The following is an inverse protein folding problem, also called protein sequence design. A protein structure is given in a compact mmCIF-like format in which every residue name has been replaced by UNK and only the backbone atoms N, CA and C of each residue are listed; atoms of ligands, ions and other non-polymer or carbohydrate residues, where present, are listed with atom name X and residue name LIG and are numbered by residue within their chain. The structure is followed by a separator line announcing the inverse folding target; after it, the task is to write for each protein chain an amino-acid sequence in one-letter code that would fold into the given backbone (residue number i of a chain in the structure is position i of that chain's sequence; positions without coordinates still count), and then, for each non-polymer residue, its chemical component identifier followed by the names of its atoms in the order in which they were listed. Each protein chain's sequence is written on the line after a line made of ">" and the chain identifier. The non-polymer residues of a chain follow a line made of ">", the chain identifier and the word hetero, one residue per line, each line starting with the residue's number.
data_IF_569028687658
#
_entry.id   IF_569028687658
#
_cell.length_a   1.000
_cell.length_b   1.000
_cell.length_c   1.000
_cell.angle_alpha   90.00
_cell.angle_beta   90.00
_cell.angle_gamma   90.00
#
_symmetry.space_group_name_H-M   'P 1'
#
loop_
_entity.id
_entity.type
_entity.pdbx_description
1 polymer ?
#
# COMPACT_ATOMS: atom_id res chain seq x y z
N UNK A 1 26.75 -25.35 1.58
CA UNK A 1 25.23 -25.57 1.96
C UNK A 1 25.04 -24.29 3.32
N UNK A 2 26.05 -24.23 4.24
CA UNK A 2 25.62 -23.22 5.60
C UNK A 2 26.12 -21.91 4.89
N UNK A 3 27.05 -21.82 4.22
CA UNK A 3 27.54 -19.99 3.85
C UNK A 3 26.56 -19.82 2.91
N UNK A 4 25.66 -20.56 2.10
CA UNK A 4 24.69 -19.95 1.32
C UNK A 4 23.39 -19.65 2.08
N UNK A 5 23.06 -20.30 3.19
CA UNK A 5 22.29 -19.78 3.90
C UNK A 5 22.52 -18.99 5.12
N UNK A 6 23.39 -18.71 5.45
CA UNK A 6 24.19 -17.68 6.21
C UNK A 6 23.85 -16.26 4.81
N UNK A 7 24.32 -16.15 3.79
CA UNK A 7 24.13 -14.65 3.34
C UNK A 7 22.82 -15.19 2.96
N UNK A 8 21.94 -15.67 2.72
CA UNK A 8 20.38 -15.56 2.37
C UNK A 8 19.90 -15.01 3.81
N UNK A 9 20.40 -15.49 4.98
CA UNK A 9 19.62 -15.19 6.51
C UNK A 9 20.73 -13.16 6.68
N UNK A 10 21.71 -12.95 6.62
CA UNK A 10 22.17 -11.89 6.26
C UNK A 10 21.35 -10.54 5.64
N UNK A 11 21.33 -10.74 3.99
CA UNK A 11 20.31 -10.16 3.14
C UNK A 11 19.45 -9.70 3.38
N UNK A 12 18.46 -10.76 3.92
CA UNK A 12 17.02 -10.49 5.39
C UNK A 12 16.97 -9.78 6.20
N UNK A 13 18.22 -10.36 6.28
CA UNK A 13 18.16 -9.10 8.19
C UNK A 13 18.78 -7.31 7.48
N UNK A 14 19.58 -7.58 6.57
CA UNK A 14 19.54 -6.31 6.07
C UNK A 14 18.39 -5.56 5.75
N UNK A 15 17.89 -6.33 4.91
CA UNK A 15 16.21 -5.36 4.57
C UNK A 15 15.79 -5.07 6.00
N UNK A 16 15.60 -5.72 6.91
CA UNK A 16 14.66 -5.33 7.92
C UNK A 16 15.11 -3.99 8.47
N UNK A 17 16.82 -3.20 8.15
CA UNK A 17 17.18 -2.23 8.84
C UNK A 17 17.05 -1.05 7.94
N UNK A 18 15.87 -0.84 6.99
CA UNK A 18 15.68 0.10 6.02
C UNK A 18 14.70 0.16 5.16
N UNK A 19 13.51 0.38 6.10
CA UNK A 19 12.32 0.50 5.91
C UNK A 19 11.90 2.07 5.91
N UNK A 20 11.90 3.00 4.92
CA UNK A 20 11.79 4.40 5.08
C UNK A 20 9.93 3.94 4.78
N UNK A 21 9.24 5.24 5.01
CA UNK A 21 7.66 5.10 4.99
C UNK A 21 7.22 4.98 3.28
N UNK A 22 6.28 3.99 3.48
CA UNK A 22 5.68 3.73 2.46
C UNK A 22 4.53 4.27 1.88
N UNK A 23 4.68 4.89 0.87
CA UNK A 23 3.47 6.18 0.76
C UNK A 23 2.44 4.78 -0.53
N UNK A 24 0.98 4.50 -0.51
CA UNK A 24 0.54 3.88 -0.80
C UNK A 24 -0.54 4.32 -2.18
N UNK A 25 -1.03 3.12 -3.41
CA UNK A 25 -1.74 3.94 -4.46
C UNK A 25 -3.22 3.40 -4.65
N UNK A 26 -3.68 2.48 -3.70
CA UNK A 26 -5.20 1.92 -3.74
C UNK A 26 -5.56 2.33 -2.10
N UNK A 27 -5.83 3.20 -1.80
CA UNK A 27 -5.90 3.81 -0.21
C UNK A 27 -4.38 3.51 0.12
N UNK A 28 -4.07 3.06 1.02
CA UNK A 28 -2.91 2.68 1.66
C UNK A 28 -2.27 1.54 1.20
N UNK A 29 -2.60 0.72 -0.12
CA UNK A 29 -2.21 -0.39 -0.37
C UNK A 29 -1.50 -0.07 -1.75
N UNK A 30 -0.46 -1.11 -2.45
CA UNK A 30 0.13 -0.88 -3.21
C UNK A 30 -0.74 -1.41 -4.20
N UNK A 31 -0.15 -1.47 -5.65
CA UNK A 31 -0.91 -1.91 -6.92
C UNK A 31 -0.77 -3.16 -6.67
N UNK A 32 0.53 -3.31 -6.69
CA UNK A 32 1.24 -4.80 -6.85
C UNK A 32 2.41 -4.70 -6.69
N UNK A 33 3.25 -6.30 -5.87
CA UNK A 33 5.17 -6.09 -5.62
C UNK A 33 5.81 -6.74 -6.59
N UNK A 34 6.74 -6.15 -6.51
CA UNK A 34 7.47 -6.20 -8.16
C UNK A 34 7.72 -5.29 -9.14
N UNK A 35 8.41 -5.68 -10.36
CA UNK A 35 9.02 -4.80 -11.40
C UNK A 35 7.74 -5.46 -12.28
N UNK A 36 7.56 -6.89 -12.55
CA UNK A 36 6.69 -6.65 -13.68
C UNK A 36 5.19 -6.90 -13.21
N UNK A 37 4.32 -7.36 -12.06
CA UNK A 37 3.27 -6.95 -11.65
C UNK A 37 3.02 -5.14 -11.53
N UNK A 38 3.72 -4.25 -10.77
CA UNK A 38 3.58 -3.10 -11.18
C UNK A 38 3.86 -2.41 -12.89
N UNK A 39 4.63 -3.23 -13.59
CA UNK A 39 4.46 -2.89 -14.79
C UNK A 39 3.49 -2.57 -15.36
N UNK A 40 2.74 -3.84 -15.13
CA UNK A 40 1.40 -4.50 -15.69
C UNK A 40 -0.04 -4.13 -15.07
N UNK A 41 0.07 -2.86 -13.97
CA UNK A 41 -1.29 -2.28 -13.16
C UNK A 41 -1.64 -2.98 -12.16
N UNK A 42 -0.68 -3.85 -11.89
CA UNK A 42 -1.05 -4.53 -10.52
C UNK A 42 -0.92 -5.98 -10.87
N UNK A 43 -1.80 -6.09 -12.17
CA UNK A 43 -1.89 -7.63 -12.66
C UNK A 43 -1.04 -8.47 -11.97
N UNK A 44 -1.27 -9.89 -12.32
CA UNK A 44 -0.77 -11.06 -11.21
C UNK A 44 -1.98 -11.95 -10.82
N UNK A 45 -2.80 -11.79 -10.83
CA UNK A 45 -4.21 -12.79 -10.05
C UNK A 45 -4.46 -14.29 -10.63
N UNK A 46 -4.68 -13.71 -12.04
CA UNK A 46 -4.70 -14.70 -13.37
C UNK A 46 -3.36 -15.49 -13.87
N UNK A 47 -2.16 -14.59 -14.33
CA UNK A 47 -1.55 -15.01 -14.47
C UNK A 47 0.17 -14.15 -13.94
N UNK A 48 0.51 -14.62 -12.96
CA UNK A 48 1.87 -14.06 -12.01
C UNK A 48 2.93 -14.73 -12.76
N UNK A 49 3.81 -14.04 -13.10
CA UNK A 49 4.99 -14.09 -14.13
C UNK A 49 6.15 -14.17 -13.53
N UNK A 50 6.19 -14.02 -12.19
CA UNK A 50 7.55 -13.72 -11.03
C UNK A 50 7.41 -14.71 -9.21
N UNK A 51 7.83 -15.15 -8.87
CA UNK A 51 7.58 -15.65 -7.37
C UNK A 51 7.10 -14.34 -6.59
N UNK A 52 7.38 -13.15 -6.80
CA UNK A 52 6.85 -11.65 -5.89
C UNK A 52 5.27 -11.70 -6.67
N UNK A 53 4.98 -11.32 -7.44
CA UNK A 53 3.80 -11.45 -8.18
C UNK A 53 2.92 -12.88 -7.61
N UNK A 54 3.28 -13.64 -8.01
CA UNK A 54 2.31 -15.66 -7.57
C UNK A 54 2.15 -15.02 -5.71
N UNK A 55 3.04 -14.93 -5.24
CA UNK A 55 3.13 -14.82 -3.78
C UNK A 55 2.07 -13.47 -3.23
N UNK A 56 2.10 -12.86 -3.43
CA UNK A 56 1.57 -11.60 -3.12
C UNK A 56 0.02 -11.66 -3.86
N UNK A 57 -0.07 -11.62 -5.49
CA UNK A 57 -1.47 -11.42 -5.66
C UNK A 57 -2.29 -12.96 -5.79
N UNK A 58 -1.73 -14.25 -6.03
CA UNK A 58 -2.61 -15.74 -5.63
C UNK A 58 -1.68 -16.46 -5.65
N UNK A 59 -1.77 -17.19 -4.58
CA UNK A 59 -0.62 -18.29 -3.90
C UNK A 59 -1.18 -19.49 -4.75
N UNK A 60 -2.12 -19.90 -5.54
CA UNK A 60 -2.16 -20.75 -6.64
C UNK A 60 -1.69 -20.47 -7.60
N UNK A 61 -1.30 -19.62 -7.95
CA UNK A 61 0.16 -19.30 -9.29
C UNK A 61 0.96 -19.15 -8.92
N UNK A 62 1.72 -19.98 -8.43
CA UNK A 62 3.64 -20.23 -8.17
C UNK A 62 4.04 -20.71 -9.47
N UNK A 63 4.09 -20.67 -10.27
CA UNK A 63 4.91 -20.92 -11.79
C UNK A 63 4.33 -22.78 -12.18
N UNK A 64 2.99 -22.01 -12.04
CA UNK A 64 2.27 -23.15 -12.91
C UNK A 64 1.57 -22.72 -14.32
N UNK A 65 2.08 -22.06 -14.84
CA UNK A 65 1.69 -21.05 -16.04
C UNK A 65 2.84 -21.61 -16.86
N UNK A 66 2.49 -21.44 -18.22
CA UNK A 66 4.12 -21.35 -19.60
C UNK A 66 4.64 -20.04 -19.19
N UNK A 67 4.79 -19.00 -18.58
CA UNK A 67 5.51 -17.93 -18.42
C UNK A 67 6.28 -18.04 -17.12
N UNK A 68 6.01 -18.94 -16.11
CA UNK A 68 6.67 -18.82 -14.29
C UNK A 68 7.52 -20.09 -14.97
N UNK A 69 8.93 -19.88 -14.25
CA UNK A 69 10.14 -20.66 -14.37
C UNK A 69 10.25 -21.81 -13.33
N UNK A 70 10.31 -23.02 -13.14
CA UNK A 70 10.09 -23.82 -12.23
C UNK A 70 11.08 -23.22 -10.93
N UNK A 71 11.79 -22.67 -10.72
CA UNK A 71 12.61 -22.45 -9.69
C UNK A 71 12.99 -21.04 -9.82
N UNK A 72 12.39 -19.89 -8.87
CA UNK A 72 13.27 -18.79 -9.04
C UNK A 72 13.39 -17.76 -7.45
N UNK A 73 14.27 -17.41 -7.46
CA UNK A 73 14.40 -16.01 -6.41
C UNK A 73 14.75 -14.64 -6.69
N UNK A 74 13.29 -13.92 -7.00
CA UNK A 74 13.05 -12.87 -7.42
C UNK A 74 13.41 -11.64 -5.88
N UNK A 75 14.00 -10.82 -6.60
CA UNK A 75 14.87 -9.39 -5.57
C UNK A 75 14.20 -8.31 -6.47
N UNK A 76 13.76 -7.49 -5.86
CA UNK A 76 13.30 -6.04 -5.86
C UNK A 76 13.56 -4.50 -4.82
N UNK A 77 13.34 -3.82 -5.88
CA UNK A 77 14.08 -2.36 -5.07
C UNK A 77 12.53 -1.53 -5.52
N UNK A 78 11.47 -0.56 -4.50
CA UNK A 78 10.67 0.03 -5.60
C UNK A 78 11.22 1.65 -4.45
N UNK A 79 11.74 2.67 -5.59
CA UNK A 79 11.85 4.00 -4.74
C UNK A 79 10.11 4.68 -5.28
N UNK A 80 9.69 4.66 -4.25
CA UNK A 80 8.38 5.68 -4.41
C UNK A 80 8.71 6.82 -3.95
N UNK A 81 7.83 7.70 -4.44
CA UNK A 81 8.01 9.03 -4.60
C UNK A 81 6.44 10.13 -4.65
N UNK A 82 6.47 10.40 -3.30
CA UNK A 82 5.03 10.69 -3.56
C UNK A 82 4.94 12.31 -3.47
N UNK A 83 4.18 13.41 -3.35
CA UNK A 83 3.80 14.58 -3.83
C UNK A 83 3.35 14.52 -2.94
N UNK A 84 2.61 14.65 -1.78
CA UNK A 84 1.63 14.97 -1.21
C UNK A 84 1.75 16.80 -0.56
N UNK A 85 0.78 17.71 -0.95
CA UNK A 85 0.80 19.14 -0.30
C UNK A 85 -0.13 19.41 0.22
N UNK A 86 -0.23 20.00 1.04
CA UNK A 86 -1.23 20.65 2.08
C UNK A 86 -1.54 22.36 1.87
N UNK A 87 -3.36 22.49 2.20
CA UNK A 87 -3.29 23.96 2.38
C UNK A 87 -4.26 23.90 3.14
N UNK A 88 -3.98 24.83 4.29
CA UNK A 88 -4.75 24.95 5.20
C UNK A 88 -5.13 26.44 5.45
N UNK A 89 -6.66 26.67 5.74
CA UNK A 89 -7.14 27.84 6.55
C UNK A 89 -7.83 27.80 7.92
N UNK A 90 -7.47 28.29 8.84
CA UNK A 90 -7.95 28.68 10.18
C UNK A 90 -8.37 30.12 10.09
N UNK A 91 -9.28 30.59 9.41
CA UNK A 91 -9.94 31.92 9.50
C UNK A 91 -10.13 32.98 10.92
N UNK A 92 -11.57 31.51 11.58
CA UNK A 92 -11.00 32.02 13.26
C UNK A 92 -9.81 32.77 13.53
N UNK A 93 -9.20 31.66 13.69
CA UNK A 93 -7.61 31.94 14.90
C UNK A 93 -6.25 32.85 13.42
N UNK A 94 -7.23 33.20 12.40
CA UNK A 94 -5.48 34.00 11.31
C UNK A 94 -4.72 33.53 11.07
N UNK A 95 -4.74 32.13 10.78
CA UNK A 95 -3.71 30.97 10.42
C UNK A 95 -4.25 30.60 8.79
N UNK A 96 -2.93 31.08 8.18
CA UNK A 96 -3.37 30.26 6.69
C UNK A 96 -1.69 29.69 6.42
N UNK A 97 -2.12 28.52 5.34
CA UNK A 97 -0.33 28.39 4.81
C UNK A 97 -0.81 27.19 3.72
N UNK A 98 -0.17 27.12 2.95
CA UNK A 98 0.52 25.81 2.27
C UNK A 98 1.74 25.80 2.05
N UNK A 99 2.08 24.41 1.76
CA UNK A 99 3.12 23.61 1.41
C UNK A 99 3.34 22.45 0.80
N UNK A 100 4.36 21.78 0.43
CA UNK A 100 4.49 20.98 0.31
C UNK A 100 5.52 19.94 1.62
N UNK A 101 4.47 18.54 1.62
CA UNK A 101 5.33 17.57 2.67
C UNK A 101 6.55 17.43 2.47
N UNK A 102 7.11 16.69 3.84
CA UNK A 102 8.82 16.70 3.74
C UNK A 102 9.29 15.91 3.81
N UNK A 103 8.17 14.44 3.81
CA UNK A 103 7.93 13.26 3.86
C UNK A 103 9.46 12.77 2.55
N UNK A 104 10.48 12.16 3.03
CA UNK A 104 11.47 11.75 1.79
C UNK A 104 10.64 9.96 0.77
N UNK A 105 11.75 10.69 -0.09
CA UNK A 105 11.29 9.23 -1.01
C UNK A 105 11.48 7.74 -0.31
N UNK A 106 10.77 6.86 -0.31
CA UNK A 106 10.49 5.73 0.38
C UNK A 106 11.56 4.69 -0.52
N UNK A 107 11.95 3.79 -0.03
CA UNK A 107 12.60 2.31 -0.17
C UNK A 107 11.71 1.63 -0.13
N UNK A 108 11.26 0.61 -0.94
CA UNK A 108 10.33 -0.45 -0.41
C UNK A 108 10.87 -1.82 -1.27
N UNK A 109 11.35 -2.33 -0.26
CA UNK A 109 12.14 -3.94 -0.73
C UNK A 109 11.19 -5.20 -1.03
N UNK A 110 11.27 -5.88 -1.51
CA UNK A 110 11.15 -7.42 -2.16
C UNK A 110 11.78 -8.63 -2.14
N UNK A 111 11.51 -9.75 -1.64
CA UNK A 111 12.12 -10.67 -1.94
C UNK A 111 10.97 -12.12 -2.11
N UNK A 112 11.84 -12.54 -3.13
CA UNK A 112 10.72 -14.04 -2.74
C UNK A 112 11.28 -15.22 -3.46
N UNK A 113 10.76 -16.39 -3.42
CA UNK A 113 11.43 -17.97 -3.81
C UNK A 113 10.48 -18.55 -4.03
N UNK A 114 10.11 -19.38 -5.04
CA UNK A 114 9.39 -20.43 -5.37
C UNK A 114 10.66 -21.51 -5.52
N UNK A 115 10.18 -22.81 -5.59
CA UNK A 115 10.22 -23.86 -5.69
C UNK A 115 9.44 -25.51 -6.12
N UNK A 116 9.40 -26.23 -6.75
CA UNK A 116 8.71 -26.70 -6.87
C UNK A 116 9.44 -28.24 -5.56
N UNK A 117 8.63 -28.93 -4.93
CA UNK A 117 8.42 -30.16 -4.04
C UNK A 117 8.30 -31.10 -4.39
N UNK A 118 7.68 -31.62 -5.60
CA UNK A 118 7.38 -32.23 -6.26
C UNK A 118 6.17 -31.71 -7.48
N UNK A 119 6.04 -33.03 -8.31
CA UNK A 119 5.05 -32.35 -9.69
C UNK A 119 4.13 -31.78 -9.01
N UNK A 120 3.02 -32.19 -8.25
CA UNK A 120 1.93 -31.65 -7.70
C UNK A 120 2.20 -30.17 -6.56
N UNK A 121 3.00 -30.31 -5.70
CA UNK A 121 2.98 -29.28 -5.02
C UNK A 121 4.58 -28.55 -5.14
N UNK A 122 4.09 -27.09 -4.76
CA UNK A 122 5.20 -26.00 -4.67
C UNK A 122 5.09 -25.13 -3.28
N UNK A 123 6.42 -25.18 -3.02
CA UNK A 123 6.43 -23.87 -1.93
C UNK A 123 7.22 -22.60 -2.86
N UNK A 124 6.50 -21.24 -1.80
CA UNK A 124 7.30 -20.33 -1.55
C UNK A 124 6.96 -19.51 -0.44
N UNK A 125 8.32 -18.31 -0.65
CA UNK A 125 8.18 -17.40 0.82
C UNK A 125 8.85 -16.15 0.10
N UNK A 126 7.54 -15.25 0.59
CA UNK A 126 8.11 -13.58 0.33
C UNK A 126 8.27 -13.05 1.36
N UNK A 127 8.99 -11.97 1.43
CA UNK A 127 9.30 -10.49 2.35
C UNK A 127 8.75 -9.48 1.56
N UNK A 128 8.27 -8.65 1.90
CA UNK A 128 7.86 -7.43 0.96
C UNK A 128 7.11 -6.40 1.40
N UNK A 129 6.99 -5.49 1.47
CA UNK A 129 5.99 -4.02 1.79
C UNK A 129 5.40 -4.38 1.02
N UNK A 130 3.73 -4.01 1.48
CA UNK A 130 2.37 -3.83 0.84
C UNK A 130 2.11 -2.32 1.14
N UNK A 131 2.03 -1.66 2.50
CA UNK A 131 1.24 -0.54 2.46
C UNK A 131 2.13 0.19 3.42
N UNK A 132 1.28 1.57 3.25
CA UNK A 132 2.15 2.63 4.04
C UNK A 132 1.72 3.79 3.50
N UNK A 133 1.22 5.21 4.35
CA UNK A 133 0.86 6.29 3.72
C UNK A 133 1.67 7.16 4.89
N UNK A 134 1.98 8.34 4.78
CA UNK A 134 2.76 9.43 5.47
C UNK A 134 2.37 10.83 5.35
N UNK A 135 2.87 12.05 5.70
CA UNK A 135 2.94 12.96 5.41
C UNK A 135 3.90 13.79 7.10
N UNK A 136 4.79 14.77 6.27
CA UNK A 136 5.35 15.05 7.36
C UNK A 136 5.79 17.08 7.28
N UNK A 137 4.64 17.66 7.94
CA UNK A 137 4.49 18.94 7.63
C UNK A 137 5.62 19.83 8.89
N UNK A 138 6.03 19.37 9.77
CA UNK A 138 7.01 20.00 10.94
C UNK A 138 7.72 20.63 10.15
N UNK A 139 7.99 22.20 11.02
CA UNK A 139 8.61 23.67 10.25
C UNK A 139 8.15 23.80 8.56
N UNK A 140 6.98 23.60 8.07
CA UNK A 140 6.40 24.61 7.12
C UNK A 140 5.34 25.38 7.56
N UNK A 141 4.57 25.95 6.37
CA UNK A 141 4.08 26.88 6.51
C UNK A 141 2.88 26.98 6.84
N UNK A 142 2.67 25.25 7.34
CA UNK A 142 1.22 24.90 7.86
C UNK A 142 1.82 24.61 8.89
N UNK A 143 2.90 24.24 9.83
CA UNK A 143 2.93 23.60 10.96
C UNK A 143 2.46 25.05 12.07
N UNK A 144 1.47 24.83 12.30
CA UNK A 144 1.02 26.05 13.42
C UNK A 144 1.25 25.47 15.22
N UNK A 145 1.86 24.57 14.93
CA UNK A 145 2.49 23.58 16.49
C UNK A 145 3.41 25.32 16.52
N UNK A 146 4.01 25.86 16.34
CA UNK A 146 4.87 26.57 16.69
C UNK A 146 4.05 28.33 16.59
N UNK A 147 2.71 28.36 16.40
CA UNK A 147 2.15 29.40 16.75
C UNK A 147 1.41 29.38 18.00
N UNK A 148 1.26 30.69 18.74
CA UNK A 148 0.28 30.38 19.92
C UNK A 148 -1.24 30.54 19.52
N UNK A 149 -1.75 29.58 20.50
CA UNK A 149 -3.60 30.07 19.85
C UNK A 149 -3.81 31.64 20.44
N UNK A 150 -4.85 32.36 20.13
CA UNK A 150 -4.99 33.55 20.56
C UNK A 150 -5.42 33.34 22.21
N UNK A 151 -5.49 33.92 23.44
CA UNK A 151 -5.99 33.46 24.57
C UNK A 151 -6.59 34.91 25.16
N UNK A 152 -7.92 35.09 25.45
CA UNK A 152 -8.71 34.04 25.22
C UNK A 152 -9.00 33.44 23.97
N UNK A 153 -9.69 32.51 23.62
CA UNK A 153 -10.58 31.30 24.54
C UNK A 153 -9.40 30.05 25.21
N UNK A 154 -7.96 29.62 24.26
CA UNK A 154 -7.23 28.93 24.29
C UNK A 154 -6.32 29.49 25.74
N UNK A 155 -6.05 28.44 26.39
CA UNK A 155 -4.63 28.48 27.77
C UNK A 155 -3.72 29.06 27.02
N UNK A 156 -2.89 29.92 27.71
CA UNK A 156 -1.56 30.53 27.25
C UNK A 156 -0.59 29.45 26.90
N UNK A 157 0.13 30.09 25.84
CA UNK A 157 1.09 28.54 25.02
C UNK A 157 0.58 27.45 24.31
N UNK A 158 -0.86 27.30 24.26
CA UNK A 158 -1.23 26.45 23.80
C UNK A 158 -1.26 26.56 22.03
N UNK A 159 -1.35 25.68 21.48
CA UNK A 159 -0.55 25.03 20.26
C UNK A 159 -1.51 24.36 19.38
N UNK A 160 -1.68 24.75 18.14
CA UNK A 160 -2.26 23.66 17.44
C UNK A 160 -0.61 21.99 17.02
N UNK A 161 -1.29 20.98 17.37
CA UNK A 161 -0.41 20.03 16.86
C UNK A 161 0.67 19.77 15.64
N UNK A 162 1.56 19.99 15.31
CA UNK A 162 1.95 19.80 14.13
C UNK A 162 1.78 18.17 13.26
N UNK A 163 1.26 18.65 11.82
CA UNK A 163 0.94 17.45 11.47
C UNK A 163 1.72 16.50 10.76
N UNK A 164 1.82 15.07 11.34
CA UNK A 164 2.83 14.40 10.56
C UNK A 164 2.30 13.04 11.22
N UNK A 165 2.18 12.11 10.20
CA UNK A 165 1.75 10.64 10.19
C UNK A 165 2.80 9.83 9.10
N UNK A 166 2.60 8.92 9.54
CA UNK A 166 3.58 7.43 9.03
C UNK A 166 3.03 6.07 9.45
N UNK A 167 2.75 5.49 8.22
CA UNK A 167 2.66 3.74 8.34
C UNK A 167 3.33 3.34 7.94
N UNK A 168 3.41 1.95 8.02
CA UNK A 168 4.37 1.16 7.17
C UNK A 168 4.15 -0.40 7.08
N UNK A 169 3.69 -1.54 6.37
CA UNK A 169 3.00 -2.63 6.44
C UNK A 169 3.98 -3.00 5.59
N UNK A 170 4.56 -4.28 6.45
CA UNK A 170 5.78 -5.64 5.91
C UNK A 170 4.97 -7.10 5.97
N UNK A 171 5.44 -7.82 5.20
CA UNK A 171 4.30 -9.02 5.01
C UNK A 171 6.10 -10.05 4.86
N UNK A 172 5.79 -10.74 6.17
CA UNK A 172 6.54 -12.11 5.65
C UNK A 172 5.59 -13.34 5.15
N UNK A 173 5.70 -13.92 4.23
CA UNK A 173 4.51 -15.00 4.00
C UNK A 173 4.93 -16.04 3.12
N UNK A 174 5.55 -17.09 3.65
CA UNK A 174 5.12 -18.87 3.49
C UNK A 174 4.02 -19.08 2.89
N UNK A 175 4.41 -19.62 1.80
CA UNK A 175 3.09 -20.06 0.68
C UNK A 175 3.29 -22.07 0.50
N UNK A 176 2.22 -22.28 0.06
CA UNK A 176 2.04 -23.80 -0.67
C UNK A 176 0.64 -23.99 -1.68
N UNK A 177 1.31 -24.09 -2.67
CA UNK A 177 0.09 -24.31 -4.31
C UNK A 177 0.34 -25.73 -4.58
N UNK A 178 -1.06 -26.33 -4.50
CA UNK A 178 -1.22 -27.62 -4.66
C UNK A 178 -1.85 -27.67 -6.32
N UNK A 179 -1.12 -28.20 -6.89
CA UNK A 179 -2.35 -28.44 -8.87
C UNK A 179 -2.51 -30.17 -8.79
N UNK A 180 -4.04 -30.12 -8.22
CA UNK A 180 -4.93 -30.54 -8.17
C UNK A 180 -5.40 -31.71 -9.34
N UNK A 181 -5.84 -30.71 -10.55
CA UNK A 181 -5.49 -31.50 -12.03
C UNK A 181 -4.73 -30.78 -12.86
N UNK A 182 -4.34 -30.57 -14.13
CA UNK A 182 -3.30 -30.53 -14.44
C UNK A 182 -3.73 -28.91 -15.08
N UNK A 183 -4.90 -28.66 -15.08
CA UNK A 183 -5.65 -27.32 -15.45
C UNK A 183 -6.07 -26.77 -14.24
N UNK A 184 -5.60 -27.41 -12.92
CA UNK A 184 -6.41 -25.95 -11.91
C UNK A 184 -5.37 -26.57 -10.55
N UNK A 185 -5.28 -25.30 -9.70
CA UNK A 185 -4.47 -25.42 -8.69
C UNK A 185 -4.84 -24.13 -7.64
N UNK A 186 -4.74 -24.59 -6.30
CA UNK A 186 -5.12 -23.68 -5.21
C UNK A 186 -3.96 -23.62 -4.15
N UNK A 187 -3.79 -22.74 -3.84
CA UNK A 187 -2.66 -21.89 -2.43
C UNK A 187 -3.28 -21.58 -1.83
N UNK A 188 -2.82 -21.10 -0.28
CA UNK A 188 -2.51 -20.98 0.77
C UNK A 188 -1.44 -20.41 1.18
N UNK A 189 -1.64 -18.93 1.52
CA UNK A 189 -0.58 -17.67 2.39
C UNK A 189 -0.43 -17.86 3.67
N UNK A 190 0.18 -18.39 4.85
CA UNK A 190 0.52 -17.81 6.25
C UNK A 190 1.61 -16.24 6.23
N UNK A 191 0.48 -15.14 6.18
CA UNK A 191 0.96 -14.01 6.53
C UNK A 191 1.61 -13.63 7.88
N UNK A 192 3.04 -13.64 8.01
CA UNK A 192 3.22 -12.55 9.39
C UNK A 192 3.65 -10.95 8.88
N UNK A 193 2.62 -10.38 9.39
CA UNK A 193 2.50 -8.78 9.57
C UNK A 193 2.75 -8.33 10.46
N UNK A 194 4.03 -7.27 10.08
CA UNK A 194 4.56 -6.50 10.78
C UNK A 194 3.92 -4.81 10.91
N UNK A 195 3.63 -3.83 11.66
CA UNK A 195 2.98 -2.97 11.34
C UNK A 195 3.93 -1.55 12.45
N UNK A 196 4.22 -0.51 11.48
CA UNK A 196 4.55 0.79 12.31
C UNK A 196 3.52 1.52 11.78
N UNK A 197 3.28 2.77 12.85
CA UNK A 197 1.74 3.77 12.94
C UNK A 197 2.82 4.77 13.61
N UNK A 198 3.15 5.96 13.34
CA UNK A 198 3.35 7.14 14.56
C UNK A 198 2.69 8.37 13.43
N UNK A 199 2.23 9.02 14.89
CA UNK A 199 1.27 10.16 14.37
C UNK A 199 1.46 11.14 14.84
N UNK A 200 3.02 11.75 14.68
CA UNK A 200 4.19 12.36 15.60
C UNK A 200 4.65 12.72 16.64
N UNK A 201 4.25 11.68 17.71
CA UNK A 201 4.16 11.50 18.90
C UNK A 201 5.31 10.25 19.13
N UNK A 202 6.27 9.30 17.88
CA UNK A 202 6.87 8.37 18.14
C UNK A 202 6.31 7.51 17.80
N UNK A 203 6.74 6.58 17.26
CA UNK A 203 6.46 5.32 16.70
C UNK A 203 5.77 3.67 16.93
N UNK A 204 4.53 3.79 16.93
CA UNK A 204 3.88 2.53 17.76
C UNK A 204 4.06 1.13 16.75
N UNK A 205 4.73 0.23 17.39
CA UNK A 205 4.99 -1.27 16.28
C UNK A 205 4.40 -2.43 16.96
N UNK A 206 3.54 -2.83 16.01
CA UNK A 206 2.58 -4.62 16.63
C UNK A 206 3.52 -5.28 15.52
N UNK A 207 2.50 -6.73 15.63
CA UNK A 207 2.42 -7.69 14.95
C UNK A 207 1.12 -8.78 14.97
N UNK A 208 1.06 -9.00 13.59
CA UNK A 208 -0.45 -9.70 13.72
C UNK A 208 -0.27 -10.90 12.30
N UNK A 209 -1.14 -11.86 11.97
CA UNK A 209 -0.81 -12.83 11.89
C UNK A 209 -2.32 -13.22 10.26
N UNK A 210 -2.15 -12.98 9.27
CA UNK A 210 -3.16 -13.03 8.06
C UNK A 210 -3.64 -14.57 7.42
N UNK A 211 -3.90 -14.56 6.94
CA UNK A 211 -4.27 -16.09 5.51
C UNK A 211 -4.94 -15.32 4.00
N UNK A 212 -4.18 -15.87 3.55
CA UNK A 212 -4.41 -15.56 1.87
C UNK A 212 -4.50 -16.98 0.91
N UNK A 213 -5.74 -17.21 0.56
CA UNK A 213 -6.25 -18.12 -0.19
C UNK A 213 -6.08 -17.35 -1.81
N UNK A 214 -5.37 -18.92 -2.66
CA UNK A 214 -6.01 -18.64 -3.91
C UNK A 214 -6.34 -19.79 -4.50
N UNK A 215 -7.03 -19.50 -5.93
CA UNK A 215 -7.21 -20.40 -7.05
C UNK A 215 -7.38 -20.15 -8.33
N UNK A 216 -6.94 -20.78 -9.18
CA UNK A 216 -6.04 -20.55 -10.78
C UNK A 216 -6.44 -21.99 -11.57
N UNK A 217 -7.69 -21.57 -12.57
CA UNK A 217 -8.28 -22.13 -13.44
C UNK A 217 -7.83 -22.06 -15.01
N UNK A 218 -6.75 -23.07 -15.41
CA UNK A 218 -6.50 -22.49 -16.92
C UNK A 218 -7.37 -23.57 -18.29
N UNK A 219 -7.90 -22.77 -18.77
CA UNK A 219 -8.36 -23.63 -19.95
C UNK A 219 -8.16 -22.72 -21.43
N UNK A 220 -7.25 -23.62 -22.18
CA UNK A 220 -6.94 -23.52 -23.59
C UNK A 220 -6.15 -22.09 -23.46
N UNK A 221 -6.26 -20.87 -24.05
CA UNK A 221 -5.81 -19.24 -23.95
C UNK A 221 -6.29 -18.64 -22.88
N UNK A 222 -7.24 -19.34 -21.87
CA UNK A 222 -7.52 -18.17 -20.81
C UNK A 222 -6.63 -18.84 -19.63
N UNK A 223 -6.58 -18.10 -18.39
CA UNK A 223 -6.66 -18.28 -17.17
C UNK A 223 -7.61 -17.45 -16.53
N UNK A 224 -8.20 -17.89 -15.00
CA UNK A 224 -9.30 -17.83 -14.40
C UNK A 224 -8.39 -17.81 -12.84
N UNK A 225 -8.11 -16.68 -12.53
CA UNK A 225 -7.81 -16.53 -11.16
C UNK A 225 -8.39 -15.60 -10.12
N UNK A 226 -8.66 -16.29 -8.82
CA UNK A 226 -9.05 -16.19 -8.09
C UNK A 226 -8.28 -15.89 -6.44
N UNK A 227 -8.36 -14.81 -5.80
CA UNK A 227 -7.52 -14.86 -3.93
C UNK A 227 -8.57 -14.26 -3.17
N UNK A 228 -8.35 -14.33 -1.77
CA UNK A 228 -8.93 -13.67 -1.01
C UNK A 228 -7.93 -14.12 0.31
N UNK A 229 -7.78 -12.47 1.22
CA UNK A 229 -7.43 -11.89 2.11
C UNK A 229 -7.67 -11.99 3.26
N UNK A 230 -7.22 -12.43 4.28
CA UNK A 230 -8.46 -12.19 5.25
C UNK A 230 -7.69 -10.56 5.92
N UNK A 231 -8.80 -10.08 6.85
CA UNK A 231 -8.35 -8.80 7.70
C UNK A 231 -7.24 -8.55 8.45
N UNK A 232 -6.22 -7.71 8.88
CA UNK A 232 -5.21 -7.91 9.77
C UNK A 232 -4.48 -6.93 10.73
N UNK A 233 -5.16 -7.24 11.93
CA UNK A 233 -5.36 -6.26 12.84
C UNK A 233 -4.32 -5.60 13.77
N UNK A 234 -3.71 -4.76 14.10
CA UNK A 234 -2.49 -4.47 14.70
C UNK A 234 -3.46 -3.57 15.60
N UNK A 235 -3.11 -3.58 17.35
CA UNK A 235 -3.22 -3.04 18.43
C UNK A 235 -1.96 -1.96 18.73
N UNK A 236 -1.98 -0.42 18.18
CA UNK A 236 -1.05 0.35 18.20
C UNK A 236 -0.99 1.03 19.83
N UNK A 237 0.07 0.81 20.86
CA UNK A 237 -0.18 1.04 22.01
C UNK A 237 0.80 2.42 22.13
N UNK A 238 -0.09 3.55 23.18
CA UNK A 238 0.74 4.88 23.41
C UNK A 238 0.43 5.46 21.54
N UNK A 239 0.11 4.99 20.88
CA UNK A 239 0.22 5.83 19.73
C UNK A 239 0.03 7.52 19.39
N UNK A 240 -0.96 8.05 20.03
CA UNK A 240 -1.23 9.55 20.41
C UNK A 240 -2.17 9.85 21.50
N UNK A 241 -2.09 11.28 21.80
CA UNK A 241 -2.61 12.22 22.52
C UNK A 241 -4.03 12.22 21.77
N UNK A 242 -4.28 12.60 20.94
CA UNK A 242 -5.26 12.78 19.86
C UNK A 242 -5.48 14.24 20.57
N UNK A 243 -4.64 15.44 20.82
CA UNK A 243 -4.45 16.37 21.48
C UNK A 243 -5.12 16.68 22.73
N UNK A 244 -5.55 15.92 23.20
CA UNK A 244 -5.93 15.28 24.67
C UNK A 244 -5.18 15.94 25.65
N UNK A 245 -5.33 16.40 26.76
CA UNK A 245 -4.29 16.53 27.97
C UNK A 245 -4.85 14.92 28.92
N UNK A 246 -3.86 14.31 28.94
CA UNK A 246 -3.68 13.09 29.89
C UNK A 246 -2.45 12.02 29.11
N UNK A 247 -2.95 10.58 29.24
CA UNK A 247 -1.99 9.39 28.98
C UNK A 247 -2.36 9.41 27.30
N UNK A 248 -1.58 8.73 26.96
CA UNK A 248 -0.96 8.33 25.53
C UNK A 248 -2.61 7.36 25.65
N UNK A 249 -3.11 7.28 24.22
CA UNK A 249 -3.84 6.42 23.87
C UNK A 249 -3.57 4.90 22.49
N UNK A 250 -4.08 4.37 22.97
CA UNK A 250 -4.40 2.86 22.00
C UNK A 250 -4.94 3.41 20.62
N UNK A 251 -4.55 2.44 19.52
CA UNK A 251 -5.36 2.95 18.56
C UNK A 251 -4.90 1.49 17.99
N UNK A 252 -6.53 0.69 17.10
CA UNK A 252 -6.22 -0.51 16.76
C UNK A 252 -6.46 -0.28 15.13
N UNK A 253 -5.20 -0.70 14.33
CA UNK A 253 -5.55 -0.64 13.06
C UNK A 253 -5.03 -1.53 12.06
N UNK A 254 -6.31 -1.86 10.91
CA UNK A 254 -6.71 -2.97 10.78
C UNK A 254 -6.50 -3.10 8.55
N UNK A 255 -5.76 -3.83 8.22
CA UNK A 255 -5.37 -3.74 7.04
C UNK A 255 -6.64 -4.56 6.46
N UNK A 256 -7.29 -3.96 5.47
CA UNK A 256 -8.86 -4.67 5.07
C UNK A 256 -8.85 -6.05 4.32
N UNK A 257 -9.51 -6.58 4.24
CA UNK A 257 -9.86 -7.67 3.96
C UNK A 257 -10.31 -7.92 2.84
N UNK A 258 -9.34 -8.55 1.57
CA UNK A 258 -8.92 -8.52 0.16
C UNK A 258 -10.02 -9.45 -0.57
N UNK A 259 -10.85 -9.22 -1.75
CA UNK A 259 -10.76 -10.05 -2.85
C UNK A 259 -10.44 -9.68 -4.04
N UNK A 260 -9.76 -10.80 -4.37
CA UNK A 260 -9.53 -10.44 -6.26
C UNK A 260 -10.21 -11.84 -7.23
N UNK A 261 -10.60 -11.17 -8.23
CA UNK A 261 -10.66 -12.45 -9.74
C UNK A 261 -9.90 -11.38 -10.82
N UNK A 262 -10.01 -12.41 -11.62
CA UNK A 262 -8.98 -11.79 -12.91
C UNK A 262 -9.14 -13.25 -14.23
N UNK A 263 -8.92 -12.30 -15.13
CA UNK A 263 -8.99 -13.57 -16.42
C UNK A 263 -7.55 -12.59 -17.17
N UNK A 264 -6.65 -13.29 -17.68
CA UNK A 264 -5.67 -13.63 -18.28
C UNK A 264 -6.01 -14.60 -19.66
N UNK A 265 -5.77 -13.57 -20.89
CA UNK A 265 -5.86 -14.29 -22.36
C UNK A 265 -4.15 -14.09 -23.01
N UNK A 266 -4.16 -15.89 -23.36
CA UNK A 266 -2.80 -15.84 -24.56
C UNK A 266 -2.90 -16.28 -25.39
N UNK A 267 -2.90 -15.00 -26.18
CA UNK A 267 -3.63 -15.57 -27.83
C UNK A 267 -2.22 -16.26 -28.36
N UNK A 268 -0.84 -16.18 -27.72
CA UNK A 268 0.40 -16.95 -28.66
C UNK A 268 0.99 -16.60 -27.65
N UNK A 269 2.93 -17.54 -27.69
CA UNK A 269 3.32 -16.67 -26.97
C UNK A 269 3.99 -15.76 -27.29
N UNK A 270 4.03 -14.75 -27.42
CA UNK A 270 4.40 -13.39 -27.59
C UNK A 270 3.42 -12.28 -26.95
N UNK A 271 2.59 -12.91 -26.59
CA UNK A 271 1.10 -11.71 -26.21
C UNK A 271 0.83 -12.22 -24.80
N UNK A 272 0.30 -11.45 -23.61
CA UNK A 272 -0.17 -11.95 -22.57
C UNK A 272 -1.18 -10.35 -22.39
N UNK A 273 -2.26 -10.54 -21.87
CA UNK A 273 -3.11 -9.64 -20.99
C UNK A 273 -3.67 -10.48 -19.97
N UNK A 274 -3.98 -9.18 -19.02
CA UNK A 274 -4.52 -9.42 -18.19
C UNK A 274 -5.55 -8.62 -17.28
N UNK A 275 -6.52 -8.50 -16.79
CA UNK A 275 -7.67 -7.43 -16.65
C UNK A 275 -8.21 -8.37 -15.17
N UNK A 276 -8.10 -7.34 -14.05
CA UNK A 276 -8.20 -8.09 -13.00
C UNK A 276 -9.41 -7.07 -12.40
N UNK A 277 -10.62 -7.35 -11.21
CA UNK A 277 -11.05 -6.69 -10.30
C UNK A 277 -10.89 -7.20 -8.89
N UNK A 278 -10.19 -5.96 -7.92
CA UNK A 278 -10.04 -6.20 -6.26
C UNK A 278 -11.07 -5.56 -5.61
N UNK A 279 -11.12 -6.40 -4.92
CA UNK A 279 -12.43 -5.29 -3.60
C UNK A 279 -11.51 -5.00 -2.30
N UNK A 280 -11.50 -4.20 -1.47
CA UNK A 280 -11.22 -3.68 -0.36
C UNK A 280 -12.23 -3.09 0.72
N UNK A 281 -12.23 -4.08 1.91
CA UNK A 281 -13.52 -3.44 2.69
C UNK A 281 -12.66 -2.66 3.69
N UNK A 282 -12.72 -1.11 3.00
CA UNK A 282 -12.19 -0.31 4.24
C UNK A 282 -12.80 -0.22 5.07
N UNK A 283 -14.47 0.57 4.89
CA UNK A 283 -15.62 0.55 5.81
C UNK A 283 -15.63 -0.43 6.89
N UNK A 284 -15.43 -1.67 7.09
CA UNK A 284 -15.28 -2.75 8.15
C UNK A 284 -14.09 -2.59 8.74
N UNK A 285 -12.61 -1.96 8.24
CA UNK A 285 -11.56 -2.03 8.81
C UNK A 285 -11.23 -0.78 10.12
N UNK A 286 -10.85 -1.42 11.35
CA UNK A 286 -10.77 -0.81 12.26
C UNK A 286 -9.65 0.08 12.21
N UNK A 287 -9.97 1.32 12.66
CA UNK A 287 -9.26 2.69 12.28
C UNK A 287 -9.65 3.00 11.05
N UNK A 288 -9.48 2.71 9.80
CA UNK A 288 -10.09 3.82 8.83
C UNK A 288 -11.53 3.67 8.90
N UNK A 289 -12.14 2.82 9.34
CA UNK A 289 -13.99 2.97 9.46
C UNK A 289 -13.94 4.14 10.39
N UNK A 290 -13.16 4.60 11.49
CA UNK A 290 -13.25 5.46 12.33
C UNK A 290 -12.67 6.55 11.77
N UNK A 291 -12.05 6.51 10.87
CA UNK A 291 -12.00 7.80 10.00
C UNK A 291 -12.55 8.35 8.79
N UNK A 292 -13.83 7.14 8.90
CA UNK A 292 -15.07 7.37 7.82
C UNK A 292 -14.54 6.97 6.23
N UNK A 293 -13.55 5.90 5.73
CA UNK A 293 -12.87 5.87 4.70
C UNK A 293 -14.58 4.37 3.96
N UNK A 294 -14.23 4.38 2.94
CA UNK A 294 -15.29 3.68 1.95
C UNK A 294 -14.55 2.62 1.15
N UNK A 295 -15.79 1.64 1.04
CA UNK A 295 -14.61 0.31 0.65
C UNK A 295 -14.43 1.21 -0.91
N UNK A 296 -13.31 0.35 -1.24
CA UNK A 296 -13.05 0.28 -2.18
C UNK A 296 -13.06 -0.41 -3.59
N UNK A 297 -13.37 -0.55 -5.28
CA UNK A 297 -13.08 -1.56 -6.03
C UNK A 297 -12.16 -0.59 -6.95
N UNK A 298 -11.71 -1.80 -7.39
CA UNK A 298 -10.27 -1.39 -8.06
C UNK A 298 -10.24 -2.13 -9.42
N UNK A 299 -9.44 -1.23 -10.49
CA UNK A 299 -10.26 -2.18 -11.68
C UNK A 299 -8.55 -2.23 -12.12
N UNK A 300 -7.93 -3.56 -12.83
CA UNK A 300 -6.55 -3.11 -13.28
C UNK A 300 -6.72 -4.16 -14.51
N UNK A 301 -5.53 -3.65 -15.52
CA UNK A 301 -5.59 -4.22 -17.10
C UNK A 301 -4.09 -4.01 -17.02
N UNK A 302 -3.24 -5.04 -17.33
CA UNK A 302 -1.90 -5.03 -17.82
C UNK A 302 -1.94 -6.59 -19.83
N UNK A 303 -0.94 -5.64 -20.17
CA UNK A 303 -0.98 -6.13 -21.81
C UNK A 303 1.08 -6.33 -21.40
N UNK A 304 1.75 -7.76 -21.54
CA UNK A 304 3.04 -7.68 -22.09
C UNK A 304 2.83 -8.53 -23.61
N UNK A 305 4.09 -7.84 -24.38
CA UNK A 305 4.93 -8.72 -25.23
C UNK A 305 6.14 -8.67 -25.78
N UNK A 306 6.34 -9.96 -26.01
CA UNK A 306 7.95 -10.38 -25.89
C UNK A 306 7.97 -10.40 -27.36
N UNK A 307 8.52 -9.55 -27.97
CA UNK A 307 8.75 -9.52 -29.77
C UNK A 307 9.91 -10.26 -29.78
N UNK A 308 10.46 -11.02 -29.02
CA UNK A 308 11.87 -11.99 -28.90
C UNK A 308 12.29 -12.19 -27.42
N UNK A 309 13.05 -13.56 -27.33
CA UNK A 309 13.30 -14.93 -26.01
C UNK A 309 13.62 -13.53 -25.19
N UNK A 310 14.59 -12.35 -25.31
CA UNK A 310 15.02 -11.90 -24.81
C UNK A 310 14.35 -10.59 -23.82
N UNK A 311 13.51 -10.08 -24.53
CA UNK A 311 12.81 -9.02 -24.42
C UNK A 311 11.31 -9.07 -24.14
N UNK A 312 10.57 -8.49 -23.12
CA UNK A 312 9.51 -8.15 -22.52
C UNK A 312 9.27 -6.71 -22.43
N UNK A 313 7.99 -6.17 -23.33
CA UNK A 313 7.58 -4.76 -22.70
C UNK A 313 6.27 -4.76 -22.50
N UNK A 314 6.05 -4.16 -21.34
CA UNK A 314 4.76 -4.15 -20.16
C UNK A 314 4.44 -2.83 -20.46
N UNK A 315 3.03 -2.93 -20.39
CA UNK A 315 2.09 -1.10 -20.01
C UNK A 315 0.79 -1.92 -18.85
N UNK A 316 0.42 -1.00 -18.47
CA UNK A 316 -0.61 -1.53 -17.43
C UNK A 316 -1.57 -0.21 -17.23
N UNK A 317 -2.66 -0.38 -16.65
CA UNK A 317 -3.43 0.69 -16.03
C UNK A 317 -4.19 0.28 -14.76
N UNK A 318 -4.94 1.16 -14.23
CA UNK A 318 -5.26 0.54 -12.53
C UNK A 318 -6.43 1.85 -12.02
N UNK A 319 -7.11 2.03 -11.74
CA UNK A 319 -7.90 2.79 -11.25
C UNK A 319 -8.49 2.50 -10.02
N UNK A 320 -9.11 2.96 -9.27
CA UNK A 320 -10.24 3.21 -7.87
C UNK A 320 -10.36 4.38 -7.34
N UNK A 321 -11.88 4.65 -7.11
CA UNK A 321 -12.25 5.79 -6.46
C UNK A 321 -11.49 6.47 -4.98
N UNK A 322 -11.08 7.08 -4.83
CA UNK A 322 -10.37 7.36 -3.81
C UNK A 322 -11.72 6.71 -2.33
N UNK A 323 -10.83 6.04 -1.57
CA UNK A 323 -11.74 5.75 -0.20
C UNK A 323 -11.95 6.85 0.98
N UNK A 324 -11.27 7.85 1.05
CA UNK A 324 -11.73 9.12 1.73
C UNK A 324 -12.55 9.75 1.51
N UNK A 325 -13.61 10.08 2.72
CA UNK A 325 -14.89 10.20 2.28
C UNK A 325 -14.47 11.95 2.49
N UNK A 326 -15.45 12.98 1.93
CA UNK A 326 -15.46 14.51 2.10
C UNK A 326 -16.81 14.60 3.50
N UNK A 327 -16.36 15.91 4.38
CA UNK A 327 -16.89 16.10 4.98
C UNK A 327 -17.13 17.75 5.16
N UNK A 328 -18.25 18.05 4.80
CA UNK A 328 -18.74 19.90 4.96
C UNK A 328 -19.28 19.85 5.82
N UNK A 329 -19.66 21.32 6.18
CA UNK A 329 -20.31 21.88 7.12
C UNK A 329 -20.08 21.93 8.46
N UNK A 330 -19.18 21.00 9.10
CA UNK A 330 -18.71 20.88 10.31
C UNK A 330 -18.66 21.60 10.99
N UNK A 331 -18.65 22.15 12.63
CA UNK A 331 -18.66 22.78 13.33
C UNK A 331 -17.44 23.52 13.76
N UNK A 332 -16.50 24.45 13.20
CA UNK A 332 -15.38 24.80 12.98
C UNK A 332 -14.66 25.24 14.27
N UNK A 333 -15.72 25.48 15.67
CA UNK A 333 -14.90 26.05 17.05
C UNK A 333 -14.31 24.92 17.62
N UNK A 334 -12.67 25.39 17.64
CA UNK A 334 -11.99 24.24 18.15
C UNK A 334 -11.67 24.14 19.79
N UNK A 335 -12.39 25.39 20.35
CA UNK A 335 -12.40 25.46 21.58
C UNK A 335 -13.91 24.71 22.55
N UNK A 336 -14.96 24.61 21.82
CA UNK A 336 -16.37 23.84 21.81
C UNK A 336 -15.97 22.25 22.33
N UNK A 337 -16.51 21.82 24.04
CA UNK A 337 -15.81 20.65 24.36
C UNK A 337 -16.86 19.34 23.56
N UNK A 338 -17.87 20.10 23.15
CA UNK A 338 -18.89 18.73 22.94
C UNK A 338 -18.55 18.56 21.23
N UNK A 339 -18.02 19.20 20.43
CA UNK A 339 -17.16 19.40 19.34
C UNK A 339 -16.13 18.21 19.22
N UNK A 340 -16.86 16.80 19.36
CA UNK A 340 -16.10 15.81 19.22
C UNK A 340 -15.92 14.70 18.24
N UNK A 341 -15.72 14.10 17.75
CA UNK A 341 -15.54 12.57 17.11
C UNK A 341 -15.13 11.68 17.44
N UNK A 342 -15.81 10.29 18.05
CA UNK A 342 -15.34 9.01 18.55
C UNK A 342 -14.40 8.37 17.52
N UNK A 343 -13.05 7.95 18.25
CA UNK A 343 -12.59 7.49 17.72
C UNK A 343 -12.29 5.99 18.52
N UNK A 344 -12.63 5.30 18.16
CA UNK A 344 -12.53 3.57 19.11
C UNK A 344 -12.71 3.89 20.69
N UNK A 345 -13.54 4.91 21.16
CA UNK A 345 -13.96 5.89 22.64
C UNK A 345 -13.72 6.55 22.80
N UNK A 346 -12.05 7.17 22.18
CA UNK A 346 -11.13 8.83 22.10
C UNK A 346 -12.66 9.43 21.48
N UNK A 347 -13.01 10.50 22.03
CA UNK A 347 -13.39 12.18 21.71
C UNK A 347 -12.07 12.63 21.25
N UNK A 348 -12.30 12.60 20.37
CA UNK A 348 -11.08 13.43 19.28
C UNK A 348 -11.49 14.90 18.83
N UNK A 349 -10.98 15.77 18.69
CA UNK A 349 -11.50 17.43 18.58
C UNK A 349 -12.24 17.11 16.94
N UNK A 350 -13.16 17.72 16.59
CA UNK A 350 -13.76 17.46 15.23
C UNK A 350 -12.89 18.01 13.89
N UNK A 351 -12.17 19.55 14.35
CA UNK A 351 -11.06 20.38 14.17
C UNK A 351 -9.83 19.25 13.90
N UNK A 352 -9.06 18.60 14.46
CA UNK A 352 -8.28 17.78 14.64
C UNK A 352 -8.57 16.96 13.97
N UNK A 353 -9.46 16.38 13.69
CA UNK A 353 -9.45 14.93 13.36
C UNK A 353 -10.10 15.28 11.61
N UNK A 354 -10.70 16.32 11.31
CA UNK A 354 -10.56 16.32 9.65
C UNK A 354 -9.59 16.62 9.19
N UNK A 355 -8.73 17.60 10.15
CA UNK A 355 -7.23 18.13 9.43
C UNK A 355 -6.52 16.47 9.40
N UNK A 356 -6.20 15.95 10.44
CA UNK A 356 -5.77 14.39 10.19
C UNK A 356 -6.15 13.39 9.30
N UNK A 357 -7.84 13.38 8.96
CA UNK A 357 -8.10 12.59 7.69
C UNK A 357 -7.42 13.35 6.32
N UNK A 358 -7.65 14.60 6.12
CA UNK A 358 -7.39 15.23 4.40
C UNK A 358 -6.02 15.38 4.73
N UNK A 359 -5.32 16.14 5.39
CA UNK A 359 -3.69 16.47 5.51
C UNK A 359 -2.59 15.40 6.31
N UNK A 360 -3.31 14.86 7.26
CA UNK A 360 -2.79 13.75 7.27
C UNK A 360 -2.75 12.27 6.83
N UNK A 361 -4.06 12.02 6.03
CA UNK A 361 -3.94 10.91 5.34
C UNK A 361 -4.37 11.10 4.01
N UNK A 362 -3.76 11.72 3.28
CA UNK A 362 -3.91 12.09 1.63
C UNK A 362 -4.34 10.63 1.15
N UNK A 363 -5.22 9.60 1.26
CA UNK A 363 -4.67 8.41 0.01
C UNK A 363 -5.79 8.70 -0.99
N UNK A 364 -5.45 9.79 -1.91
CA UNK A 364 -6.66 10.16 -2.47
C UNK A 364 -6.60 9.90 -4.22
N UNK A 365 -5.46 9.17 -4.43
CA UNK A 365 -5.09 9.50 -6.01
C UNK A 365 -5.96 7.83 -6.15
N UNK A 366 -6.50 8.36 -8.06
CA UNK A 366 -6.98 7.44 -8.13
C UNK A 366 -6.71 6.25 -9.63
N UNK A 367 -5.87 7.06 -10.32
CA UNK A 367 -5.48 6.48 -11.69
C UNK A 367 -4.03 6.44 -11.70
N UNK A 368 -3.58 4.97 -12.33
CA UNK A 368 -1.94 4.88 -12.03
C UNK A 368 -1.85 4.27 -13.75
N UNK A 369 -0.84 5.10 -14.31
CA UNK A 369 -0.31 4.57 -15.67
C UNK A 369 0.76 4.02 -15.36
N UNK A 370 1.19 2.62 -16.06
CA UNK A 370 2.94 1.97 -15.39
C UNK A 370 2.72 1.26 -16.81
N UNK A 371 4.56 1.39 -16.78
CA UNK A 371 4.94 0.77 -18.01
C UNK A 371 6.20 0.23 -17.45
N UNK A 372 6.97 -1.14 -18.17
CA UNK A 372 8.35 -1.34 -17.91
C UNK A 372 9.11 -2.16 -19.01
N UNK A 373 10.00 -2.33 -18.51
CA UNK A 373 10.55 -4.00 -19.57
C UNK A 373 11.88 -4.84 -18.68
N UNK A 374 11.51 -5.97 -19.35
CA UNK A 374 12.34 -6.95 -18.56
C UNK A 374 13.25 -7.23 -19.81
N UNK A 375 14.60 -7.78 -19.59
CA UNK A 375 15.47 -8.60 -20.67
C UNK A 375 16.32 -9.61 -19.97
N UNK A 376 16.47 -10.89 -20.04
CA UNK A 376 17.06 -11.60 -20.07
C UNK A 376 18.77 -11.77 -20.27
N UNK A 377 18.99 -11.36 -19.23
CA UNK A 377 20.83 -11.63 -20.11
C UNK A 377 21.08 -13.13 -19.95
N UNK A 378 20.82 -14.19 -19.15
CA UNK A 378 21.05 -15.32 -19.73
C UNK A 378 19.87 -16.25 -19.13
N UNK A 379 20.27 -17.68 -19.44
CA UNK A 379 19.11 -18.58 -19.13
C UNK A 379 18.38 -18.63 -17.78
N UNK A 380 19.74 -17.82 -16.72
CA UNK A 380 19.86 -17.88 -15.12
C UNK A 380 19.46 -16.91 -14.71
N UNK A 381 19.23 -15.60 -15.61
CA UNK A 381 19.04 -14.47 -14.71
C UNK A 381 18.09 -13.19 -15.78
N UNK A 382 17.37 -12.56 -15.11
CA UNK A 382 16.82 -11.75 -15.94
C UNK A 382 16.47 -10.32 -14.58
N UNK A 383 16.58 -9.02 -15.53
CA UNK A 383 16.61 -8.24 -15.03
C UNK A 383 15.11 -7.65 -15.58
N UNK A 384 14.34 -6.54 -14.64
CA UNK A 384 13.17 -6.15 -15.02
C UNK A 384 13.34 -4.52 -14.53
N UNK A 385 12.55 -3.76 -15.45
CA UNK A 385 12.64 -2.55 -14.66
C UNK A 385 11.38 -1.89 -15.05
N UNK A 386 10.31 -1.32 -14.22
CA UNK A 386 8.60 -0.50 -14.01
C UNK A 386 9.12 0.71 -13.48
N UNK A 387 7.85 1.63 -14.52
CA UNK A 387 7.66 3.36 -13.88
C UNK A 387 6.40 2.83 -13.75
N UNK A 388 5.91 3.95 -12.61
CA UNK A 388 4.56 4.20 -12.34
C UNK A 388 4.22 5.80 -12.40
N UNK A 389 3.28 6.45 -12.66
CA UNK A 389 2.88 7.55 -12.84
C UNK A 389 1.18 7.33 -12.23
N UNK A 390 1.17 8.07 -11.33
CA UNK A 390 -0.72 8.65 -10.22
C UNK A 390 -0.72 9.97 -10.74
N UNK A 391 -1.24 10.50 -11.55
CA UNK A 391 -1.75 11.89 -11.89
C UNK A 391 -2.44 12.58 -10.51
N UNK A 392 -2.11 13.83 -10.16
CA UNK A 392 -2.67 14.63 -9.07
C UNK A 392 -4.24 14.63 -8.89
N UNK A 393 -4.43 14.62 -7.90
CA UNK A 393 -5.59 14.64 -7.13
C UNK A 393 -6.10 15.42 -6.26
N UNK A 394 -7.10 16.12 -5.89
CA UNK A 394 -7.31 16.77 -5.20
C UNK A 394 -8.70 16.67 -3.97
N UNK A 395 -8.42 16.54 -2.53
CA UNK A 395 -10.00 16.34 -1.59
C UNK A 395 -9.61 17.99 -0.71
N UNK A 396 -10.76 18.01 -0.54
CA UNK A 396 -10.81 19.57 0.30
C UNK A 396 -11.97 19.60 0.51
N UNK A 397 -11.93 19.93 1.86
CA UNK A 397 -13.12 20.10 3.15
C UNK A 397 -12.68 21.26 3.23
N UNK A 398 -14.68 21.65 3.85
CA UNK A 398 -14.70 23.42 4.37
C UNK A 398 -15.79 23.13 5.55
N UNK A 399 -16.00 23.58 6.65
CA UNK A 399 -16.25 23.72 8.22
C UNK A 399 -18.16 24.85 7.70
N UNK A 400 -18.14 24.88 8.53
CA UNK A 400 -19.94 25.39 8.42
C UNK A 400 -19.02 26.88 8.28
N UNK A 401 -20.17 27.81 7.78
CA UNK A 401 -19.44 29.55 6.99
C UNK A 401 -18.10 29.36 6.62
N UNK A 402 -17.71 28.76 6.00
CA UNK A 402 -16.15 28.44 5.40
C UNK A 402 -15.48 29.33 6.30
N UNK A 403 -15.18 28.74 7.69
CA UNK A 403 -14.21 29.17 8.17
C UNK A 403 -12.68 29.03 8.60
N UNK A 404 -12.95 27.50 8.41
CA UNK A 404 -11.87 26.55 8.23
C UNK A 404 -11.82 26.00 6.88
N UNK A 405 -10.82 25.44 6.11
CA UNK A 405 -10.67 24.67 4.85
C UNK A 405 -9.45 24.34 5.25
N UNK A 406 -9.70 23.10 4.90
CA UNK A 406 -8.52 21.66 4.68
C UNK A 406 -8.71 20.99 3.18
N UNK A 407 -7.05 21.21 2.06
CA UNK A 407 -7.12 21.00 1.13
C UNK A 407 -5.80 20.43 0.97
N UNK A 408 -5.68 18.56 0.55
CA UNK A 408 -4.73 17.93 0.23
C UNK A 408 -4.94 17.91 -1.49
N UNK A 409 -3.45 17.49 -2.15
CA UNK A 409 -3.00 17.61 -3.40
C UNK A 409 -1.97 16.31 -3.27
N UNK A 410 -2.26 14.99 -3.75
CA UNK A 410 -1.36 14.60 -4.37
C UNK A 410 -1.19 13.90 -5.56
N UNK A 411 0.31 13.54 -6.31
CA UNK A 411 0.85 12.93 -7.49
C UNK A 411 1.98 12.33 -6.58
N UNK A 412 2.06 11.15 -7.28
CA UNK A 412 3.04 10.10 -7.45
C UNK A 412 3.47 9.56 -7.96
N UNK A 413 5.17 9.02 -7.96
CA UNK A 413 5.62 8.37 -9.48
C UNK A 413 6.47 7.34 -8.50
N UNK A 414 7.04 6.09 -9.14
CA UNK A 414 7.89 5.39 -8.69
C UNK A 414 8.32 4.45 -9.89
N UNK A 415 9.90 3.79 -9.14
CA UNK A 415 10.80 3.28 -9.95
C UNK A 415 11.03 2.01 -9.48
N UNK A 416 10.40 0.60 -10.23
CA UNK A 416 10.95 -0.47 -9.77
C UNK A 416 11.58 -1.27 -10.37
N UNK A 417 13.14 -1.58 -9.95
CA UNK A 417 14.01 -2.73 -10.20
C UNK A 417 14.25 -3.72 -9.76
N UNK A 418 14.39 -5.08 -10.59
CA UNK A 418 14.28 -6.14 -9.84
C UNK A 418 15.40 -7.56 -10.90
N UNK A 419 15.32 -8.38 -10.40
CA UNK A 419 16.42 -9.43 -10.49
C UNK A 419 15.87 -10.72 -10.53
N UNK A 420 15.81 -11.30 -11.42
CA UNK A 420 15.00 -12.79 -11.10
C UNK A 420 16.06 -13.79 -11.26
N UNK A 421 16.71 -14.90 -10.59
CA UNK A 421 17.33 -16.00 -10.63
C UNK A 421 16.79 -17.41 -11.05
N UNK A 422 16.54 -17.56 -11.86
CA UNK A 422 16.31 -19.03 -12.04
C UNK A 422 17.78 -20.34 -11.87
N UNK A 423 16.98 -21.29 -11.47
CA UNK A 423 17.63 -22.29 -10.95
C UNK A 423 17.18 -23.82 -11.13
#
# INVERSE_FOLDING_TARGET
>A
MMRKTLAIITVLALALTVAPAVLATNGTNLIGIGPISRAMGGAGVAAPQDATSAIFANPAGMCFGPFCPGSSVDFAGTIFVPSPKGDENFGPLGFSGSDDSRLPPSVIPAIAVTAPINEKWRFGAGMYGVSGLGTDYKNTQIDFSLRPLPSPPAPPGATLPAVYTQLQVLKLAPNLAWLITPNFSIGASFEVVWQSLDLGEGASQGYTFGLQLGALYHWDKFNFGFSFTTPEKVNHKDVSRFGNPGPYQDLELESPWRVQGGIAFEPNSQWLFEGYVRFLGWSSADGYKDFDWDDQWVFGFGAQWKPAEKWSFRLGYNYSKSPVNEHNGWNPDPFDPFNTVNVQGIPVNRVGYENLRIIGFPAIVEHHITGGVGYRLTDAVALNLSLMYAPQETIKETSAFNAITFESKLSEWSTTVGLTWYF
#
